data_IF_731967157969
#
_entry.id   IF_731967157969
#
_cell.length_a   1.000
_cell.length_b   1.000
_cell.length_c   1.000
_cell.angle_alpha   90.00
_cell.angle_beta   90.00
_cell.angle_gamma   90.00
#
_symmetry.space_group_name_H-M   'P 1'
#
loop_
_entity.id
_entity.type
_entity.pdbx_description
1 polymer ?
#
# COMPACT_ATOMS: atom_id res chain seq x y z
N UNK A 1 -7.37 -22.62 -7.72
CA UNK A 1 -9.08 -23.13 -8.06
C UNK A 1 -9.78 -22.47 -7.30
N UNK A 2 -9.73 -21.53 -5.99
CA UNK A 2 -11.04 -20.97 -5.27
C UNK A 2 -10.86 -19.32 -6.12
N UNK A 3 -9.71 -18.99 -6.80
CA UNK A 3 -9.35 -17.55 -7.48
C UNK A 3 -10.34 -17.74 -9.02
N UNK A 4 -11.22 -18.39 -9.74
CA UNK A 4 -12.20 -19.15 -10.80
C UNK A 4 -13.43 -18.10 -9.66
N UNK A 5 -13.70 -18.03 -8.89
CA UNK A 5 -14.92 -17.52 -8.12
C UNK A 5 -14.69 -16.18 -7.79
N UNK A 6 -13.61 -15.21 -7.60
CA UNK A 6 -13.11 -14.28 -7.60
C UNK A 6 -13.46 -13.48 -8.85
N UNK A 7 -13.76 -14.14 -10.05
CA UNK A 7 -14.04 -13.01 -11.43
C UNK A 7 -15.04 -12.75 -11.41
N UNK A 8 -16.12 -12.98 -10.20
CA UNK A 8 -18.08 -12.64 -10.30
C UNK A 8 -17.89 -11.35 -8.86
N UNK A 9 -16.16 -11.12 -8.34
CA UNK A 9 -15.85 -9.71 -7.22
C UNK A 9 -16.08 -8.66 -8.16
N UNK A 10 -16.70 -8.00 -7.70
CA UNK A 10 -16.12 -6.42 -8.79
C UNK A 10 -15.05 -5.92 -8.17
N UNK A 11 -14.26 -5.86 -9.08
CA UNK A 11 -12.97 -5.07 -8.56
C UNK A 11 -12.26 -4.23 -7.98
N UNK A 12 -13.85 -3.08 -7.98
CA UNK A 12 -13.50 -2.03 -6.63
C UNK A 12 -13.35 -2.89 -5.49
N UNK A 13 -14.20 -3.71 -4.97
CA UNK A 13 -14.01 -4.39 -3.64
C UNK A 13 -13.19 -4.40 -2.70
N UNK A 14 -11.89 -5.05 -3.42
CA UNK A 14 -10.27 -5.07 -3.43
C UNK A 14 -10.01 -3.19 -2.89
N UNK A 15 -10.11 -2.40 -3.62
CA UNK A 15 -9.84 -0.86 -3.09
C UNK A 15 -10.14 -0.37 -1.94
N UNK A 16 -11.62 -0.78 -2.40
CA UNK A 16 -12.51 0.17 -1.32
C UNK A 16 -12.10 -0.68 0.25
N UNK A 17 -11.43 -1.72 0.65
CA UNK A 17 -10.75 -2.51 1.94
C UNK A 17 -10.07 -1.81 1.89
N UNK A 18 -9.16 -1.98 1.12
CA UNK A 18 -7.62 -1.19 1.24
C UNK A 18 -7.95 0.15 1.85
N UNK A 19 -8.75 1.09 1.44
CA UNK A 19 -8.85 2.61 1.49
C UNK A 19 -9.80 3.20 2.90
N UNK A 20 -10.63 1.73 3.52
CA UNK A 20 -11.37 2.09 4.48
C UNK A 20 -10.91 2.55 5.32
N UNK A 21 -11.16 3.65 5.65
CA UNK A 21 -10.69 4.36 7.11
C UNK A 21 -10.73 3.41 8.60
N UNK A 22 -12.82 3.18 8.85
CA UNK A 22 -12.62 2.56 9.79
C UNK A 22 -11.19 1.44 9.81
N UNK A 23 -11.60 0.06 8.75
CA UNK A 23 -10.58 -0.59 9.00
C UNK A 23 -9.26 -0.31 9.42
N UNK A 24 -8.54 0.78 8.41
CA UNK A 24 -7.26 1.52 8.74
C UNK A 24 -6.87 1.40 10.04
N UNK A 25 -7.92 2.05 10.95
CA UNK A 25 -7.86 2.51 11.97
C UNK A 25 -7.89 1.11 13.01
N UNK A 26 -8.45 0.14 12.68
CA UNK A 26 -8.80 -1.17 13.36
C UNK A 26 -7.33 -1.94 13.24
N UNK A 27 -6.60 -1.87 12.08
CA UNK A 27 -5.09 -2.67 12.01
C UNK A 27 -4.68 -1.31 12.66
N UNK A 28 -4.45 -0.24 12.73
CA UNK A 28 -3.57 0.54 13.20
C UNK A 28 -3.37 0.07 15.05
N UNK A 29 -4.87 0.23 15.68
CA UNK A 29 -4.80 -0.61 16.82
C UNK A 29 -4.44 -2.05 17.02
N UNK A 30 -4.83 -2.38 16.53
CA UNK A 30 -3.96 -3.92 16.46
C UNK A 30 -2.57 -4.40 16.50
N UNK A 31 -2.00 -3.52 14.85
CA UNK A 31 -0.35 -3.36 15.33
C UNK A 31 -0.34 -2.90 16.21
N UNK A 32 -0.26 -1.44 17.10
CA UNK A 32 0.20 -1.06 17.97
C UNK A 32 -0.09 -1.83 19.49
N UNK A 33 -1.02 -2.38 19.66
CA UNK A 33 -1.40 -3.69 20.68
C UNK A 33 -0.54 -4.56 20.57
N UNK A 34 -0.31 -5.58 19.31
CA UNK A 34 0.63 -6.27 19.29
C UNK A 34 2.09 -6.29 19.48
N UNK A 35 2.58 -4.62 19.19
CA UNK A 35 3.80 -3.97 19.44
C UNK A 35 4.04 -4.14 21.11
N UNK A 36 3.07 -3.42 21.71
CA UNK A 36 3.36 -3.57 22.80
C UNK A 36 3.33 -5.03 23.60
N UNK A 37 2.78 -6.22 23.26
CA UNK A 37 2.99 -7.32 23.76
C UNK A 37 4.62 -8.00 23.44
N UNK A 38 5.27 -7.16 22.03
CA UNK A 38 5.96 -7.60 21.61
C UNK A 38 7.58 -7.17 22.56
N UNK A 39 7.03 -6.12 23.25
CA UNK A 39 8.16 -5.28 24.04
C UNK A 39 7.77 -5.46 25.54
N UNK A 40 6.95 -6.63 25.82
CA UNK A 40 6.54 -7.34 26.98
C UNK A 40 6.10 -7.32 27.98
N UNK A 41 4.91 -6.14 27.49
CA UNK A 41 4.54 -5.27 28.43
C UNK A 41 3.29 -6.17 29.62
N UNK A 42 2.96 -7.08 28.21
CA UNK A 42 1.71 -7.75 28.71
C UNK A 42 2.23 -9.54 28.05
N UNK A 43 2.10 -10.58 28.36
CA UNK A 43 2.24 -11.88 27.71
C UNK A 43 0.53 -12.29 27.22
N UNK A 44 0.16 -12.11 25.99
CA UNK A 44 -0.19 -13.23 25.15
C UNK A 44 -0.76 -14.66 25.20
N UNK A 45 -1.02 -14.68 26.91
CA UNK A 45 -1.41 -16.59 27.44
C UNK A 45 -2.44 -16.51 27.25
N UNK A 46 -2.66 -17.60 26.12
CA UNK A 46 -4.05 -18.34 25.69
C UNK A 46 -4.60 -18.39 27.50
N UNK A 47 -5.70 -17.82 28.11
CA UNK A 47 -6.40 -18.52 29.32
C UNK A 47 -6.10 -20.13 29.66
N UNK A 48 -5.34 -20.68 30.48
CA UNK A 48 -5.19 -22.07 30.44
C UNK A 48 -6.36 -23.09 30.45
N UNK A 49 -7.37 -22.26 30.80
CA UNK A 49 -8.82 -23.00 30.87
C UNK A 49 -9.16 -23.64 29.47
N UNK A 50 -8.51 -22.82 28.19
CA UNK A 50 -8.55 -22.63 26.43
C UNK A 50 -7.30 -23.92 26.64
N UNK A 51 -6.68 -23.80 27.58
CA UNK A 51 -5.27 -24.82 26.63
C UNK A 51 -5.59 -26.37 27.52
N UNK A 52 -5.77 -26.10 28.74
CA UNK A 52 -6.88 -27.92 28.85
C UNK A 52 -8.12 -28.17 28.18
N UNK A 53 -8.98 -27.71 27.73
CA UNK A 53 -10.06 -27.40 27.11
C UNK A 53 -9.60 -28.47 25.73
N UNK A 54 -8.61 -27.59 24.76
CA UNK A 54 -7.85 -28.13 24.06
C UNK A 54 -7.01 -29.37 24.27
N UNK A 55 -6.62 -29.76 25.36
CA UNK A 55 -5.41 -31.04 25.90
C UNK A 55 -7.01 -32.30 25.70
N UNK A 56 -7.70 -31.55 26.61
CA UNK A 56 -8.63 -32.82 26.26
C UNK A 56 -9.62 -33.09 25.15
N UNK A 57 -9.97 -31.95 24.20
CA UNK A 57 -10.47 -32.60 23.08
C UNK A 57 -9.41 -32.94 22.22
N UNK A 58 -8.09 -32.98 22.39
CA UNK A 58 -6.91 -33.98 22.08
C UNK A 58 -7.17 -35.17 21.76
N UNK A 59 -8.35 -35.72 22.42
CA UNK A 59 -8.67 -36.69 22.38
C UNK A 59 -9.45 -37.42 20.86
N UNK A 60 -9.59 -36.47 20.06
CA UNK A 60 -9.67 -36.62 18.65
C UNK A 60 -8.28 -36.85 18.00
N UNK A 61 -7.89 -37.85 17.92
CA UNK A 61 -6.29 -37.99 17.15
C UNK A 61 -5.58 -36.84 16.11
N UNK A 62 -4.68 -36.29 16.60
CA UNK A 62 -3.50 -35.63 15.92
C UNK A 62 -3.65 -35.06 14.86
N UNK A 63 -5.18 -34.45 13.80
CA UNK A 63 -5.03 -33.88 12.34
C UNK A 63 -5.75 -32.75 13.13
N UNK A 64 -6.47 -32.66 13.47
CA UNK A 64 -7.95 -31.71 13.56
C UNK A 64 -7.39 -30.66 14.34
N UNK A 65 -6.72 -30.48 16.07
CA UNK A 65 -5.93 -29.87 16.54
C UNK A 65 -4.88 -29.30 15.98
N UNK A 66 -3.93 -30.13 14.85
CA UNK A 66 -2.95 -29.29 14.08
C UNK A 66 -3.21 -28.94 12.85
N UNK A 67 -4.99 -28.72 12.33
CA UNK A 67 -5.32 -27.80 11.47
C UNK A 67 -5.89 -26.78 12.03
N UNK A 68 -6.43 -26.53 12.92
CA UNK A 68 -6.90 -25.62 13.71
C UNK A 68 -5.42 -24.43 14.10
N UNK A 69 -4.41 -24.98 14.61
CA UNK A 69 -3.31 -24.49 15.06
C UNK A 69 -2.43 -23.69 13.56
N UNK A 70 -3.24 -24.28 12.84
CA UNK A 70 -2.51 -23.98 11.33
C UNK A 70 -2.96 -22.80 10.95
N UNK A 71 -4.38 -23.05 11.52
CA UNK A 71 -5.87 -22.26 10.73
C UNK A 71 -5.27 -20.93 11.43
N UNK A 72 -5.08 -20.75 12.55
CA UNK A 72 -4.98 -19.62 13.55
C UNK A 72 -3.72 -19.06 13.30
N UNK A 73 -2.55 -19.63 12.76
CA UNK A 73 -1.63 -18.94 12.57
C UNK A 73 -1.59 -18.61 10.98
N UNK A 74 -2.55 -19.27 10.11
CA UNK A 74 -2.79 -19.09 8.96
C UNK A 74 -3.50 -17.26 8.92
N UNK A 75 -4.70 -17.23 9.78
CA UNK A 75 -5.88 -15.99 9.81
C UNK A 75 -4.51 -14.95 10.48
N UNK A 76 -3.53 -15.44 11.51
CA UNK A 76 -2.67 -14.44 12.14
C UNK A 76 -1.72 -13.66 11.85
N UNK A 77 -1.29 -14.59 10.36
CA UNK A 77 -0.11 -14.31 9.09
C UNK A 77 -0.72 -13.34 8.01
N UNK A 78 -1.70 -13.64 7.61
CA UNK A 78 -2.93 -13.14 6.38
C UNK A 78 -3.06 -11.38 6.95
N UNK A 79 -3.45 -11.39 8.57
CA UNK A 79 -3.60 -10.18 9.00
C UNK A 79 -2.56 -9.06 8.67
N UNK A 80 -1.70 -9.65 8.73
CA UNK A 80 -0.38 -8.90 8.99
C UNK A 80 0.06 -8.37 7.10
N UNK A 81 -0.02 -9.98 6.52
CA UNK A 81 0.13 -9.77 5.43
C UNK A 81 -0.73 -9.27 3.92
N UNK A 82 -2.08 -9.16 4.82
CA UNK A 82 -3.25 -8.86 3.74
C UNK A 82 -2.98 -7.71 2.69
N UNK A 83 -2.85 -6.16 3.74
CA UNK A 83 -2.55 -5.07 2.81
C UNK A 83 -1.45 -5.40 1.92
N UNK A 84 -0.89 -6.06 1.59
CA UNK A 84 0.64 -6.21 1.06
C UNK A 84 0.08 -6.71 -0.72
N UNK A 85 -0.36 -8.49 0.36
CA UNK A 85 -1.44 -8.89 -0.74
C UNK A 85 -1.91 -8.30 -2.03
N UNK A 86 -3.29 -7.75 -1.07
CA UNK A 86 -4.00 -7.02 -1.16
C UNK A 86 -3.50 -5.91 -2.98
N UNK A 87 -2.76 -5.52 -2.60
CA UNK A 87 -2.02 -4.63 -3.36
C UNK A 87 -1.49 -5.54 -4.66
N UNK A 88 -0.95 -6.53 -4.44
CA UNK A 88 -0.54 -7.44 -5.56
C UNK A 88 -1.43 -8.26 -6.17
N UNK A 89 -2.58 -8.35 -5.31
CA UNK A 89 -3.59 -8.98 -5.91
C UNK A 89 -4.46 -7.61 -7.33
N UNK A 90 -4.66 -7.16 -6.78
CA UNK A 90 -5.22 -5.79 -7.56
C UNK A 90 -4.45 -5.57 -8.99
N UNK A 91 -2.88 -5.78 -8.47
CA UNK A 91 -1.92 -5.61 -9.66
C UNK A 91 -1.89 -6.86 -10.94
N UNK A 92 -2.66 -7.84 -10.42
CA UNK A 92 -2.34 -8.88 -10.65
C UNK A 92 -3.49 -9.50 -11.72
N UNK A 93 -4.69 -8.90 -11.44
CA UNK A 93 -5.89 -9.23 -12.33
C UNK A 93 -6.47 -8.26 -13.19
N UNK A 94 -5.52 -7.54 -13.39
CA UNK A 94 -5.36 -6.69 -14.88
C UNK A 94 -4.41 -6.82 -15.98
N UNK A 95 -3.58 -7.73 -15.65
CA UNK A 95 -2.55 -8.15 -16.62
C UNK A 95 -2.85 -9.41 -16.98
N UNK A 96 -2.74 -9.75 -18.64
CA UNK A 96 -3.07 -10.74 -19.19
C UNK A 96 -1.91 -11.72 -18.74
N UNK A 97 -2.71 -12.82 -18.07
CA UNK A 97 -1.86 -14.03 -17.28
C UNK A 97 -1.87 -13.88 -15.46
N UNK A 98 -2.82 -12.76 -15.25
CA UNK A 98 -1.90 -12.41 -13.72
C UNK A 98 -2.64 -13.47 -12.70
N UNK A 99 -3.56 -14.42 -13.42
CA UNK A 99 -4.14 -15.03 -12.33
C UNK A 99 -2.92 -16.18 -11.93
N UNK A 100 -2.14 -16.65 -13.44
CA UNK A 100 -1.05 -17.61 -12.68
C UNK A 100 0.22 -16.83 -12.38
N UNK A 101 0.24 -15.38 -12.57
CA UNK A 101 1.41 -15.00 -11.18
C UNK A 101 0.97 -14.89 -10.06
N UNK A 102 -0.22 -14.38 -9.76
CA UNK A 102 -0.65 -14.42 -8.82
C UNK A 102 -0.66 -15.84 -7.52
N UNK A 103 -1.23 -16.87 -9.00
CA UNK A 103 -0.83 -17.98 -7.71
C UNK A 103 0.30 -18.97 -7.63
N UNK A 104 1.48 -18.43 -8.63
CA UNK A 104 3.31 -18.51 -8.24
C UNK A 104 3.17 -17.80 -7.24
N UNK A 105 2.76 -15.85 -6.76
CA UNK A 105 3.14 -15.67 -5.65
C UNK A 105 2.87 -16.59 -4.54
N UNK A 106 1.34 -16.40 -4.34
CA UNK A 106 0.77 -17.30 -3.04
C UNK A 106 1.71 -18.86 -2.94
N UNK A 107 1.68 -19.33 -3.95
CA UNK A 107 2.79 -20.50 -3.49
C UNK A 107 3.44 -20.35 -2.94
N UNK A 108 4.66 -19.12 -3.85
CA UNK A 108 5.79 -18.82 -2.97
C UNK A 108 5.98 -18.19 -1.91
N UNK A 109 5.26 -17.60 -1.25
CA UNK A 109 5.01 -17.36 -0.18
C UNK A 109 4.73 -18.14 0.89
N UNK A 110 3.88 -19.23 0.33
CA UNK A 110 3.37 -20.81 1.41
C UNK A 110 4.55 -21.46 1.51
N UNK A 111 5.18 -21.79 0.70
CA UNK A 111 6.37 -22.36 0.73
C UNK A 111 7.67 -21.55 1.58
N UNK A 112 7.51 -20.19 1.12
CA UNK A 112 8.46 -19.19 2.21
C UNK A 112 7.98 -19.40 3.85
N UNK A 113 7.00 -19.72 3.76
CA UNK A 113 6.54 -20.03 5.59
C UNK A 113 6.93 -21.09 5.62
N UNK A 114 6.14 -22.13 5.26
CA UNK A 114 6.10 -23.64 5.31
C UNK A 114 7.66 -24.15 5.84
N UNK A 115 8.49 -23.61 4.70
CA UNK A 115 10.17 -24.24 4.42
C UNK A 115 10.50 -24.32 5.73
N UNK A 116 11.17 -23.37 6.79
CA UNK A 116 11.40 -23.24 8.32
C UNK A 116 10.84 -24.41 9.00
N UNK A 117 9.44 -24.84 9.16
CA UNK A 117 8.70 -25.83 9.99
C UNK A 117 8.67 -27.07 9.41
N UNK A 118 8.67 -27.32 7.92
CA UNK A 118 9.40 -28.33 7.05
C UNK A 118 10.79 -28.84 7.49
N UNK A 119 11.46 -28.19 7.83
CA UNK A 119 13.07 -28.58 8.04
C UNK A 119 13.42 -29.12 9.59
N UNK A 120 12.82 -28.01 10.00
CA UNK A 120 12.70 -28.32 11.72
C UNK A 120 11.81 -30.02 12.04
N UNK A 121 10.51 -29.76 11.02
CA UNK A 121 9.98 -31.38 11.47
C UNK A 121 11.05 -32.18 10.61
N UNK A 122 11.71 -32.22 9.55
CA UNK A 122 12.41 -33.25 8.93
C UNK A 122 13.86 -33.74 9.69
N UNK A 123 14.29 -32.31 10.67
CA UNK A 123 15.47 -32.26 11.26
C UNK A 123 15.33 -32.42 12.87
N UNK A 124 14.62 -32.81 13.79
CA UNK A 124 14.13 -32.29 15.22
C UNK A 124 15.66 -32.85 16.06
N UNK A 125 16.57 -33.09 15.43
CA UNK A 125 18.01 -33.16 16.40
C UNK A 125 18.74 -31.75 16.39
N UNK A 126 18.42 -30.83 15.12
CA UNK A 126 18.47 -29.36 14.65
C UNK A 126 17.87 -28.30 15.46
N UNK A 127 16.36 -29.12 16.36
CA UNK A 127 15.83 -27.66 17.10
C UNK A 127 16.56 -27.89 18.76
N UNK A 128 16.98 -29.29 19.22
CA UNK A 128 18.15 -29.36 20.12
C UNK A 128 19.42 -28.74 20.40
N UNK A 129 19.88 -28.68 18.77
CA UNK A 129 21.13 -28.04 19.10
C UNK A 129 21.34 -26.55 18.98
N UNK A 130 19.92 -25.92 19.08
CA UNK A 130 19.45 -24.17 19.03
C UNK A 130 19.51 -24.18 20.48
N UNK A 131 20.34 -23.17 20.51
CA UNK A 131 20.69 -22.08 21.99
C UNK A 131 19.18 -22.49 22.88
N UNK A 132 19.18 -23.18 23.83
CA UNK A 132 18.14 -23.04 24.76
C UNK A 132 17.78 -21.41 24.98
N UNK A 133 16.40 -21.33 24.34
CA UNK A 133 15.93 -19.06 24.13
C UNK A 133 16.79 -18.69 25.25
N UNK A 134 17.79 -17.90 24.92
CA UNK A 134 18.11 -17.02 25.43
C UNK A 134 17.94 -15.65 24.67
N UNK A 135 18.40 -14.57 25.52
CA UNK A 135 18.01 -13.38 25.05
C UNK A 135 17.75 -12.66 23.35
N UNK A 136 18.39 -13.84 23.11
CA UNK A 136 18.32 -13.20 21.32
C UNK A 136 17.44 -13.24 20.77
N UNK A 137 16.41 -14.16 21.28
CA UNK A 137 14.64 -14.48 20.92
C UNK A 137 13.93 -13.21 21.91
N UNK A 138 14.31 -12.78 22.66
CA UNK A 138 13.86 -11.15 23.46
C UNK A 138 14.35 -9.94 22.43
N UNK A 139 15.35 -9.82 21.83
CA UNK A 139 15.79 -9.29 21.28
C UNK A 139 14.87 -9.20 19.94
N UNK A 140 15.18 -10.29 19.22
CA UNK A 140 13.92 -10.36 17.98
C UNK A 140 12.46 -9.70 18.27
N UNK A 141 11.85 -10.53 19.22
CA UNK A 141 10.97 -9.77 19.76
C UNK A 141 10.42 -8.26 20.01
N UNK A 142 11.61 -7.38 20.70
CA UNK A 142 12.03 -6.20 20.18
C UNK A 142 11.96 -5.61 18.86
N UNK A 143 12.69 -6.24 18.97
CA UNK A 143 13.04 -5.57 16.82
C UNK A 143 11.60 -5.86 15.91
N UNK A 144 11.22 -6.92 16.00
CA UNK A 144 9.53 -7.29 15.40
C UNK A 144 8.79 -5.93 16.38
N UNK A 145 8.60 -5.42 17.12
CA UNK A 145 7.75 -4.20 17.57
C UNK A 145 8.00 -3.35 17.28
N UNK A 146 9.35 -2.86 17.42
CA UNK A 146 9.44 -1.58 16.49
C UNK A 146 9.27 -1.76 14.96
N UNK A 147 9.03 -2.34 14.68
CA UNK A 147 8.65 -2.88 13.05
C UNK A 147 7.54 -2.22 12.94
N UNK A 148 6.79 -2.94 13.84
CA UNK A 148 5.12 -3.32 13.63
C UNK A 148 4.79 -1.75 14.59
N UNK A 149 5.40 -1.15 15.05
CA UNK A 149 5.09 0.31 15.11
C UNK A 149 5.04 1.15 14.44
N UNK A 150 6.06 0.87 13.26
CA UNK A 150 6.53 1.43 12.09
C UNK A 150 5.57 1.35 11.05
N UNK A 151 4.91 0.01 10.57
CA UNK A 151 3.79 -0.59 9.75
C UNK A 151 2.12 0.18 10.44
N UNK A 152 2.17 0.25 11.59
CA UNK A 152 1.21 0.94 12.12
C UNK A 152 0.80 2.30 11.85
N UNK A 153 1.53 3.40 11.82
CA UNK A 153 1.82 4.51 11.21
C UNK A 153 1.34 4.25 9.76
N UNK A 154 1.88 3.20 9.00
CA UNK A 154 1.43 3.81 7.71
C UNK A 154 -0.27 3.05 7.76
N UNK A 155 -0.77 2.08 8.55
CA UNK A 155 -2.16 2.24 8.27
C UNK A 155 -2.96 3.75 8.51
N UNK A 156 -2.31 4.10 9.86
CA UNK A 156 -2.63 5.84 10.04
C UNK A 156 -2.67 6.18 9.36
N UNK A 157 -1.74 6.57 8.65
CA UNK A 157 -1.42 7.39 7.34
C UNK A 157 -2.64 7.50 5.87
N UNK A 158 -2.83 6.18 6.16
CA UNK A 158 -3.31 5.85 4.70
C UNK A 158 -5.15 6.35 4.92
N UNK A 159 -5.12 5.90 6.98
CA UNK A 159 -6.82 6.57 7.12
C UNK A 159 -6.81 8.25 6.90
N UNK A 160 -5.67 8.71 7.60
CA UNK A 160 -5.49 10.33 7.43
C UNK A 160 -5.74 10.92 5.82
N UNK A 161 -4.78 10.13 5.16
CA UNK A 161 -4.84 10.64 3.54
C UNK A 161 -6.16 10.86 2.79
N UNK A 162 -6.89 9.40 2.91
CA UNK A 162 -8.44 9.04 2.43
C UNK A 162 -9.61 10.29 3.63
N UNK A 163 -9.24 10.36 4.19
CA UNK A 163 -9.95 11.22 5.73
C UNK A 163 -9.55 13.00 5.41
N UNK A 164 -9.20 13.40 4.88
CA UNK A 164 -8.19 14.78 5.09
C UNK A 164 -8.47 15.51 6.12
N UNK A 165 -8.10 14.43 7.30
CA UNK A 165 -7.93 14.48 8.55
C UNK A 165 -6.48 15.63 8.74
N UNK A 166 -5.56 15.90 7.91
CA UNK A 166 -4.21 16.36 7.98
C UNK A 166 -3.19 16.97 8.92
N UNK A 167 -3.54 15.51 10.13
CA UNK A 167 -2.62 15.01 10.93
C UNK A 167 -1.17 14.19 10.86
N UNK A 168 -1.30 13.62 9.65
CA UNK A 168 -0.01 12.90 9.44
C UNK A 168 0.74 13.23 8.31
N UNK A 169 1.05 14.71 8.01
CA UNK A 169 1.50 15.17 7.00
C UNK A 169 3.43 14.90 6.39
N UNK A 170 3.81 14.72 5.64
CA UNK A 170 4.99 14.16 5.50
C UNK A 170 5.92 14.03 6.17
N UNK A 171 6.29 15.10 6.63
CA UNK A 171 7.44 15.29 7.71
C UNK A 171 7.25 14.66 9.34
N UNK A 172 5.97 14.76 9.65
CA UNK A 172 5.07 14.38 10.98
C UNK A 172 5.57 12.29 10.74
N UNK A 173 4.86 12.26 10.14
CA UNK A 173 5.21 10.63 9.30
C UNK A 173 6.52 10.27 9.33
N UNK A 174 7.37 10.97 8.75
CA UNK A 174 8.98 10.55 8.54
C UNK A 174 10.06 10.98 9.84
N UNK A 175 9.10 11.92 10.61
CA UNK A 175 10.22 12.17 11.93
C UNK A 175 9.37 11.43 12.83
N UNK A 176 8.32 10.71 12.98
CA UNK A 176 7.96 9.73 14.03
C UNK A 176 8.85 8.29 13.77
N UNK A 177 8.68 8.12 12.40
CA UNK A 177 9.81 7.25 11.85
C UNK A 177 11.07 6.99 11.81
N UNK A 178 11.13 8.35 12.25
CA UNK A 178 12.97 8.53 12.67
C UNK A 178 13.19 8.33 14.27
N UNK A 179 12.03 8.78 15.03
CA UNK A 179 12.04 8.37 16.49
C UNK A 179 11.97 7.04 16.72
N UNK A 180 11.23 6.19 16.00
CA UNK A 180 11.12 4.87 16.26
C UNK A 180 12.17 3.97 16.12
N UNK A 181 12.97 4.24 14.65
CA UNK A 181 14.13 3.79 14.21
C UNK A 181 15.22 4.50 15.70
N UNK A 182 15.63 5.33 15.87
CA UNK A 182 16.00 6.10 16.63
C UNK A 182 16.25 5.21 17.81
N UNK A 183 14.70 4.87 18.57
CA UNK A 183 14.51 3.99 19.68
C UNK A 183 15.15 2.65 19.66
N UNK A 184 14.92 2.38 18.24
CA UNK A 184 15.48 0.73 17.77
C UNK A 184 17.15 0.67 17.91
N UNK A 185 17.45 1.85 17.32
CA UNK A 185 19.32 1.79 17.53
C UNK A 185 19.73 2.04 19.12
N UNK A 186 19.34 2.59 19.89
CA UNK A 186 19.36 2.91 21.15
C UNK A 186 18.58 1.39 22.19
N UNK A 187 18.39 0.75 21.88
CA UNK A 187 17.78 -0.96 22.16
C UNK A 187 19.20 -1.36 21.51
N UNK A 188 18.94 -2.01 20.42
CA UNK A 188 20.09 -2.61 19.96
C UNK A 188 21.60 -1.98 20.20
N UNK A 189 22.10 -1.02 20.71
CA UNK A 189 23.27 -0.89 21.77
C UNK A 189 22.90 -0.96 22.80
N UNK A 190 21.98 -1.38 23.56
CA UNK A 190 21.41 -1.55 24.70
C UNK A 190 21.37 -0.55 25.63
N UNK A 191 21.78 0.20 25.32
CA UNK A 191 21.11 1.92 25.70
C UNK A 191 19.71 1.84 27.00
N UNK A 192 18.77 1.73 25.81
CA UNK A 192 17.42 1.17 26.51
C UNK A 192 16.77 -0.41 26.67
N UNK A 193 16.26 -0.63 27.66
CA UNK A 193 15.93 -2.02 27.75
C UNK A 193 14.77 -2.48 28.59
N UNK A 194 14.11 -3.65 28.01
CA UNK A 194 13.07 -3.57 28.14
C UNK A 194 12.64 -4.75 29.20
N UNK A 195 11.63 -4.79 30.11
CA UNK A 195 11.19 -5.73 30.91
C UNK A 195 11.82 -6.82 31.68
N UNK A 196 12.26 -7.87 30.15
CA UNK A 196 12.81 -8.86 30.18
C UNK A 196 13.72 -9.05 29.63
N UNK A 197 14.76 -8.03 29.04
CA UNK A 197 15.83 -8.22 28.35
C UNK A 197 16.95 -7.90 29.32
N UNK A 198 17.96 -9.54 29.16
CA UNK A 198 18.63 -10.07 29.94
C UNK A 198 20.28 -9.22 29.42
N UNK A 199 20.79 -8.95 30.38
CA UNK A 199 22.09 -8.43 30.11
C UNK A 199 22.54 -8.98 29.81
N UNK A 200 23.05 -8.72 28.16
CA UNK A 200 24.03 -9.42 27.00
C UNK A 200 25.22 -8.58 26.61
N UNK A 201 26.01 -9.17 26.51
CA UNK A 201 27.70 -8.26 25.71
C UNK A 201 26.69 -7.94 24.25
N UNK A 202 27.18 -7.27 23.67
CA UNK A 202 26.67 -7.02 22.07
C UNK A 202 27.14 -7.60 21.08
N UNK A 203 26.87 -8.60 20.80
CA UNK A 203 27.13 -9.44 19.76
C UNK A 203 27.26 -8.85 18.39
N UNK A 204 28.56 -9.39 17.63
CA UNK A 204 28.70 -9.44 16.14
C UNK A 204 27.95 -9.11 15.45
N UNK A 205 26.27 -9.91 15.15
CA UNK A 205 25.25 -9.74 14.75
C UNK A 205 24.46 -8.47 15.33
N UNK A 206 24.28 -8.30 16.37
CA UNK A 206 23.36 -7.26 17.11
C UNK A 206 24.22 -5.75 17.12
N UNK A 207 25.37 -6.19 16.68
CA UNK A 207 26.41 -4.91 16.84
C UNK A 207 26.21 -3.98 14.66
N UNK A 208 26.27 -5.01 14.13
CA UNK A 208 25.50 -4.95 12.70
C UNK A 208 24.24 -4.16 12.48
N UNK A 209 23.69 -5.03 12.75
CA UNK A 209 22.06 -4.57 12.87
C UNK A 209 21.85 -3.21 13.71
N UNK A 210 22.63 -2.64 14.49
CA UNK A 210 22.44 -1.61 15.44
C UNK A 210 23.56 -0.45 14.43
N UNK A 211 23.96 -0.84 13.76
CA UNK A 211 25.11 0.45 13.00
C UNK A 211 24.29 0.53 11.77
N UNK A 212 23.31 -0.88 11.01
CA UNK A 212 22.25 -0.84 9.93
C UNK A 212 21.03 0.51 10.05
N UNK A 213 20.41 0.35 11.57
CA UNK A 213 19.43 0.98 12.16
C UNK A 213 19.92 2.69 12.28
N UNK A 214 21.45 2.72 12.61
CA UNK A 214 21.99 4.18 12.87
C UNK A 214 21.89 4.86 11.86
N UNK A 215 22.33 4.05 10.44
CA UNK A 215 22.15 4.48 9.15
C UNK A 215 21.45 5.13 8.72
N UNK A 216 19.98 3.70 8.94
CA UNK A 216 18.67 4.41 8.31
C UNK A 216 18.38 5.43 8.98
N UNK A 217 18.28 5.29 10.49
CA UNK A 217 17.52 6.98 11.25
C UNK A 217 18.47 8.10 10.66
N UNK A 218 19.60 7.68 10.25
CA UNK A 218 20.42 9.17 9.79
C UNK A 218 20.04 9.78 8.57
N UNK A 219 19.50 8.53 7.63
CA UNK A 219 19.42 8.45 6.12
C UNK A 219 17.93 9.51 6.36
N UNK A 220 16.91 8.76 7.07
CA UNK A 220 15.36 9.66 7.32
C UNK A 220 15.28 10.56 7.43
N UNK A 221 16.64 11.06 8.80
CA UNK A 221 16.72 12.30 9.45
C UNK A 221 17.38 13.44 8.44
N UNK A 222 17.99 12.88 7.44
CA UNK A 222 18.76 13.95 6.28
C UNK A 222 17.86 14.26 5.25
N UNK A 223 17.04 13.04 4.97
CA UNK A 223 15.58 13.52 4.28
C UNK A 223 14.57 14.61 4.68
N UNK A 224 14.77 14.39 6.13
CA UNK A 224 13.76 15.26 6.64
C UNK A 224 14.49 16.76 6.45
N UNK A 225 15.67 16.72 6.35
CA UNK A 225 16.21 18.14 6.59
C UNK A 225 16.48 18.99 5.11
N UNK A 226 16.53 17.85 4.17
CA UNK A 226 16.64 18.14 2.71
C UNK A 226 15.31 18.04 1.94
N UNK A 227 14.67 18.72 1.63
CA UNK A 227 13.77 19.00 0.56
C UNK A 227 13.09 17.59 -0.02
N UNK A 228 12.88 16.40 1.18
CA UNK A 228 12.33 15.19 0.75
C UNK A 228 12.71 14.24 -0.84
N UNK A 229 13.53 14.72 -1.70
CA UNK A 229 13.70 14.17 -3.04
C UNK A 229 14.57 12.97 -2.99
N UNK A 230 15.22 12.95 -1.33
CA UNK A 230 16.33 11.86 -1.38
C UNK A 230 15.76 10.61 -1.16
N UNK A 231 14.69 10.77 -0.71
CA UNK A 231 13.61 9.45 0.01
C UNK A 231 13.01 8.36 -0.79
N UNK A 232 13.76 8.61 -2.56
CA UNK A 232 13.07 7.80 -2.75
C UNK A 232 12.98 6.48 -3.15
N UNK A 233 13.92 5.85 -2.39
CA UNK A 233 14.08 4.26 -1.86
C UNK A 233 12.84 3.95 -0.92
N UNK A 234 11.99 4.80 -0.22
CA UNK A 234 11.23 4.80 0.41
C UNK A 234 9.88 5.16 -0.06
N UNK A 235 9.71 5.59 -1.47
CA UNK A 235 8.58 5.50 -2.48
C UNK A 235 7.31 4.99 -1.84
N UNK A 236 6.21 5.16 -2.17
CA UNK A 236 4.81 4.81 -1.72
C UNK A 236 4.74 4.58 0.29
N UNK A 237 5.77 4.75 0.74
CA UNK A 237 5.46 4.42 2.43
C UNK A 237 5.44 6.08 3.18
N UNK A 238 6.24 7.30 3.08
CA UNK A 238 5.69 7.97 3.07
C UNK A 238 4.29 8.91 2.67
N UNK A 239 3.42 9.74 3.38
CA UNK A 239 2.44 10.30 2.52
C UNK A 239 3.17 10.95 0.97
N UNK A 240 2.69 11.15 0.34
CA UNK A 240 2.51 12.02 -1.17
C UNK A 240 3.80 13.33 -0.61
N UNK A 241 4.39 13.89 -0.88
CA UNK A 241 5.38 15.09 -1.23
C UNK A 241 4.49 16.30 -1.28
N UNK A 242 3.70 16.37 -1.92
CA UNK A 242 2.42 17.57 -1.90
C UNK A 242 1.64 17.15 -0.76
N UNK A 243 1.75 16.29 -0.12
CA UNK A 243 0.97 16.22 1.50
C UNK A 243 2.01 16.59 2.25
N UNK A 244 2.55 17.94 2.37
CA UNK A 244 3.53 17.98 3.38
C UNK A 244 3.33 19.60 4.12
N UNK A 245 3.81 19.89 5.12
CA UNK A 245 3.79 21.19 5.43
C UNK A 245 4.09 22.44 4.97
N UNK A 246 5.35 22.14 4.40
CA UNK A 246 6.03 23.13 3.38
C UNK A 246 5.61 22.92 1.74
N UNK A 247 4.07 22.20 1.79
CA UNK A 247 3.96 22.32 0.27
C UNK A 247 3.91 23.88 0.02
N UNK A 248 4.10 24.13 -1.47
CA UNK A 248 3.87 25.25 -2.02
C UNK A 248 2.32 24.75 -2.50
N UNK A 249 2.26 26.07 -2.93
CA UNK A 249 0.37 26.16 -3.43
C UNK A 249 0.02 24.73 -4.58
N UNK A 250 0.49 24.04 -4.67
CA UNK A 250 0.33 22.82 -5.88
C UNK A 250 0.28 22.08 -4.99
N UNK A 251 -1.27 21.40 -5.01
CA UNK A 251 -1.37 19.88 -4.47
C UNK A 251 -1.76 18.77 -5.16
N UNK A 252 0.13 19.14 -6.36
CA UNK A 252 -0.04 18.09 -7.27
C UNK A 252 1.00 17.74 -7.36
N UNK A 253 1.42 16.71 -7.74
CA UNK A 253 2.89 15.89 -7.91
C UNK A 253 3.90 16.67 -8.59
N UNK A 254 4.96 16.71 -8.06
CA UNK A 254 6.15 17.04 -8.50
C UNK A 254 5.70 19.23 -9.12
N UNK A 255 4.78 19.54 -8.22
CA UNK A 255 4.50 20.67 -8.97
C UNK A 255 3.69 21.02 -10.59
N UNK A 256 3.41 19.57 -11.04
CA UNK A 256 2.88 19.73 -12.33
C UNK A 256 1.41 20.49 -12.12
N UNK A 257 1.21 21.35 -12.91
CA UNK A 257 -0.38 21.70 -13.35
C UNK A 257 -1.49 20.68 -13.55
N UNK A 258 -2.27 20.16 -12.19
CA UNK A 258 -3.10 19.04 -12.51
C UNK A 258 -4.71 19.29 -11.92
N UNK A 259 -5.27 18.58 -12.63
CA UNK A 259 -7.13 19.03 -12.27
C UNK A 259 -7.26 18.05 -11.73
N UNK A 260 -8.20 17.93 -10.42
CA UNK A 260 -8.97 16.94 -9.65
C UNK A 260 -9.97 16.70 -10.30
N UNK A 261 -10.56 17.22 -10.91
CA UNK A 261 -11.94 17.56 -11.41
C UNK A 261 -12.30 17.41 -13.29
N UNK A 262 -12.74 16.12 -13.58
CA UNK A 262 -13.02 16.02 -14.71
C UNK A 262 -13.19 16.53 -16.03
N UNK A 263 -14.44 17.86 -15.77
CA UNK A 263 -15.05 18.77 -16.60
C UNK A 263 -14.34 20.19 -16.47
N UNK A 264 -13.57 20.45 -15.50
CA UNK A 264 -12.41 21.88 -15.33
C UNK A 264 -11.34 21.37 -16.21
N UNK A 265 -10.67 20.00 -15.63
CA UNK A 265 -9.37 19.68 -16.75
C UNK A 265 -9.89 19.72 -18.07
N UNK A 266 -10.84 19.33 -18.75
CA UNK A 266 -11.07 18.67 -20.19
C UNK A 266 -11.41 20.38 -20.68
N UNK A 267 -12.12 21.19 -19.95
CA UNK A 267 -11.97 22.70 -20.57
C UNK A 267 -10.96 23.36 -20.72
N UNK A 268 -9.83 23.30 -20.37
CA UNK A 268 -8.82 24.33 -20.29
C UNK A 268 -7.84 23.15 -21.04
N UNK A 269 -8.01 22.10 -21.06
CA UNK A 269 -7.40 21.32 -22.28
C UNK A 269 -7.77 21.61 -24.01
N UNK A 270 -9.27 21.52 -24.13
CA UNK A 270 -9.97 22.65 -24.99
C UNK A 270 -9.44 23.78 -25.18
N UNK A 271 -9.00 24.64 -24.29
CA UNK A 271 -9.19 26.06 -24.37
C UNK A 271 -6.96 26.53 -24.49
N UNK A 272 -6.03 25.43 -24.07
CA UNK A 272 -4.94 25.06 -24.41
C UNK A 272 -4.54 24.57 -25.72
N UNK A 273 -5.64 23.49 -26.07
CA UNK A 273 -5.25 22.94 -27.26
C UNK A 273 -4.37 21.56 -27.05
N UNK A 274 -4.29 21.08 -25.64
CA UNK A 274 -3.30 20.01 -24.95
C UNK A 274 -4.17 19.07 -25.44
N UNK A 275 -3.02 17.76 -25.24
CA UNK A 275 -3.35 16.63 -25.37
C UNK A 275 -3.82 16.12 -23.14
N UNK A 276 -5.06 15.37 -23.31
CA UNK A 276 -5.47 15.12 -21.75
C UNK A 276 -4.07 13.77 -21.53
N UNK A 277 -3.76 13.85 -19.97
CA UNK A 277 -3.34 12.34 -19.76
C UNK A 277 -4.94 12.30 -18.27
N UNK A 278 -5.62 11.35 -18.35
CA UNK A 278 -6.22 11.53 -17.30
C UNK A 278 -5.80 9.82 -16.85
N UNK A 279 -5.20 10.30 -15.40
CA UNK A 279 -4.46 9.64 -14.38
C UNK A 279 -5.43 9.03 -13.32
N UNK A 280 -6.17 7.77 -13.16
CA UNK A 280 -6.66 7.27 -12.37
C UNK A 280 -5.62 7.11 -10.90
N UNK A 281 -6.00 7.73 -9.74
CA UNK A 281 -5.05 7.55 -8.92
C UNK A 281 -5.65 7.57 -7.53
N UNK A 282 -5.09 7.38 -6.53
CA UNK A 282 -5.61 7.64 -4.78
C UNK A 282 -4.50 8.34 -3.86
N UNK A 283 -5.21 8.09 -3.02
CA UNK A 283 -4.48 9.12 -1.87
C UNK A 283 -3.62 8.04 -1.03
N UNK A 284 -4.08 6.93 -0.81
CA UNK A 284 -3.15 6.14 -0.10
C UNK A 284 -2.76 4.80 -1.02
N UNK A 285 -2.39 5.37 -2.60
CA UNK A 285 -2.01 4.33 -3.47
C UNK A 285 -0.52 4.35 -3.83
N UNK A 286 0.10 3.23 -3.17
CA UNK A 286 1.60 2.93 -3.11
C UNK A 286 1.90 3.20 -4.47
N UNK A 287 1.75 2.55 -5.59
CA UNK A 287 2.13 2.11 -6.79
C UNK A 287 2.20 3.56 -7.54
N UNK A 288 0.93 4.58 -7.36
CA UNK A 288 1.03 5.74 -7.75
C UNK A 288 1.77 6.41 -7.34
N UNK A 289 2.31 6.74 -5.94
CA UNK A 289 3.32 7.50 -5.16
C UNK A 289 4.54 7.06 -6.37
N UNK A 290 5.11 5.53 -6.51
CA UNK A 290 6.13 4.84 -7.24
C UNK A 290 5.98 5.89 -8.10
N UNK A 291 5.19 5.56 -9.14
CA UNK A 291 5.34 6.35 -10.73
C UNK A 291 5.76 8.09 -10.58
N UNK A 292 4.89 8.49 -9.82
CA UNK A 292 5.20 9.98 -9.43
C UNK A 292 6.62 10.33 -8.98
N UNK A 293 7.39 9.46 -8.12
CA UNK A 293 8.40 9.99 -7.49
C UNK A 293 9.74 9.10 -8.49
N UNK A 294 9.28 8.20 -9.09
CA UNK A 294 10.32 7.27 -9.73
C UNK A 294 10.39 7.60 -11.47
N UNK A 295 8.95 7.70 -12.37
CA UNK A 295 8.97 7.80 -13.11
C UNK A 295 8.75 9.19 -14.10
N UNK A 296 7.75 10.01 -13.12
CA UNK A 296 6.98 11.20 -13.60
C UNK A 296 8.23 12.21 -13.01
N UNK A 297 9.22 11.89 -12.14
CA UNK A 297 10.35 12.97 -11.86
C UNK A 297 11.69 12.86 -12.85
N UNK A 298 11.51 12.06 -13.82
CA UNK A 298 12.29 11.72 -15.31
C UNK A 298 12.33 12.84 -15.62
N UNK A 299 13.65 13.48 -15.83
CA UNK A 299 13.19 15.05 -16.30
C UNK A 299 13.04 15.09 -18.05
N UNK A 300 13.06 13.67 -18.56
CA UNK A 300 12.25 13.90 -20.02
C UNK A 300 10.18 13.48 -19.76
N UNK A 301 10.30 12.67 -18.83
CA UNK A 301 8.83 12.57 -18.98
C UNK A 301 8.48 13.60 -18.09
N UNK A 302 9.06 14.38 -17.30
CA UNK A 302 8.37 15.42 -16.84
C UNK A 302 8.18 16.57 -17.35
N UNK A 303 8.99 16.79 -19.04
CA UNK A 303 8.91 18.17 -19.73
C UNK A 303 7.78 17.39 -20.55
N UNK A 304 7.76 16.41 -21.14
CA UNK A 304 6.85 16.11 -22.09
C UNK A 304 5.38 16.30 -21.42
N UNK A 305 5.16 16.25 -19.87
CA UNK A 305 3.90 15.89 -19.35
C UNK A 305 3.28 17.39 -19.46
N UNK A 306 4.60 18.09 -18.35
CA UNK A 306 4.28 19.74 -18.25
C UNK A 306 3.64 20.82 -19.48
N UNK A 307 5.09 20.46 -20.71
CA UNK A 307 4.60 21.26 -22.08
C UNK A 307 3.33 20.54 -22.49
N UNK A 308 2.95 19.71 -22.80
CA UNK A 308 1.81 18.54 -24.06
C UNK A 308 0.85 18.45 -23.16
N UNK A 309 0.71 18.22 -21.81
CA UNK A 309 -0.64 17.71 -21.62
C UNK A 309 -0.91 18.24 -20.37
N UNK A 310 -2.34 18.58 -20.39
CA UNK A 310 -3.20 18.25 -18.90
C UNK A 310 -3.50 17.52 -18.60
N UNK A 311 -3.04 17.27 -17.60
CA UNK A 311 -3.40 15.93 -16.22
C UNK A 311 -4.19 16.59 -15.68
N UNK A 312 -5.21 15.30 -15.23
CA UNK A 312 -6.19 15.10 -14.86
C UNK A 312 -5.93 14.25 -14.00
N UNK A 313 -6.03 14.17 -12.83
CA UNK A 313 -5.41 12.71 -11.61
C UNK A 313 -7.49 12.68 -10.91
N UNK A 314 -7.69 11.94 -11.25
CA UNK A 314 -8.92 11.34 -10.64
C UNK A 314 -8.97 10.32 -9.04
N UNK A 315 -8.79 10.86 -8.29
CA UNK A 315 -9.12 9.98 -6.87
C UNK A 315 -9.77 9.16 -6.35
N UNK A 316 -9.46 7.98 -6.86
CA UNK A 316 -10.82 6.80 -6.62
C UNK A 316 -10.77 6.44 -5.46
N UNK A 317 -10.27 6.68 -4.50
CA UNK A 317 -10.50 5.99 -2.94
C UNK A 317 -10.47 7.89 -2.33
N UNK A 318 -10.73 8.81 -2.88
CA UNK A 318 -11.26 10.20 -1.61
C UNK A 318 -12.34 9.88 -1.42
N UNK A 319 -12.64 10.13 0.27
CA UNK A 319 -14.07 10.15 1.22
C UNK A 319 -14.57 11.34 1.21
N UNK A 320 -14.17 12.39 0.49
CA UNK A 320 -14.77 13.74 0.29
C UNK A 320 -15.50 13.43 -0.04
N UNK A 321 -17.01 14.08 0.77
CA UNK A 321 -18.34 13.96 0.38
C UNK A 321 -18.53 15.38 -0.80
N UNK A 322 -19.47 14.53 -2.16
CA UNK A 322 -19.83 15.31 -3.35
C UNK A 322 -21.27 16.47 -2.76
N UNK A 323 -21.49 17.48 -2.91
CA UNK A 323 -22.88 18.14 -2.65
C UNK A 323 -23.52 17.94 -3.26
N UNK A 324 -24.70 17.86 -2.35
CA UNK A 324 -25.93 17.18 -2.30
C UNK A 324 -26.85 17.00 -3.50
N UNK A 325 -26.56 17.97 -4.59
CA UNK A 325 -26.97 17.85 -5.96
C UNK A 325 -26.22 17.09 -7.13
N UNK A 326 -24.91 16.81 -6.16
CA UNK A 326 -24.33 16.23 -7.53
C UNK A 326 -23.91 14.69 -7.02
N UNK A 327 -24.81 14.26 -5.75
CA UNK A 327 -25.57 13.04 -5.65
C UNK A 327 -26.19 12.21 -5.94
N UNK A 328 -26.08 10.70 -6.71
CA UNK A 328 -27.20 9.92 -7.48
C UNK A 328 -27.03 8.43 -7.19
N UNK A 329 -27.40 7.85 -7.71
CA UNK A 329 -27.81 6.96 -7.49
C UNK A 329 -27.42 6.30 -9.14
N UNK A 330 -26.54 5.01 -9.34
CA UNK A 330 -25.99 4.49 -10.46
C UNK A 330 -26.70 3.28 -10.54
N UNK A 331 -27.08 2.71 -11.58
CA UNK A 331 -27.53 1.59 -11.48
C UNK A 331 -27.29 0.74 -12.57
N UNK A 332 -25.95 -0.62 -11.96
CA UNK A 332 -25.60 -1.30 -12.83
C UNK A 332 -26.34 -2.38 -13.81
N UNK A 333 -25.97 -2.46 -15.01
CA UNK A 333 -27.02 -3.72 -16.12
C UNK A 333 -27.05 -4.84 -15.70
N UNK A 334 -26.53 -5.01 -14.76
CA UNK A 334 -27.18 -6.08 -13.71
C UNK A 334 -28.25 -6.11 -12.51
N UNK A 335 -28.56 -4.62 -12.75
CA UNK A 335 -29.81 -4.40 -11.72
C UNK A 335 -29.27 -3.92 -10.42
N UNK A 336 -27.83 -4.21 -9.76
CA UNK A 336 -27.46 -3.22 -8.55
C UNK A 336 -27.02 -1.99 -8.95
N UNK A 337 -27.53 -1.51 -7.61
CA UNK A 337 -27.63 -0.02 -7.06
C UNK A 337 -26.54 0.28 -5.90
N UNK A 338 -25.69 1.36 -7.04
CA UNK A 338 -24.56 1.97 -6.29
C UNK A 338 -24.86 3.36 -5.83
N UNK A 339 -24.76 3.94 -4.69
CA UNK A 339 -25.12 5.28 -3.91
C UNK A 339 -23.95 5.75 -4.54
N UNK A 340 -23.72 6.74 -5.30
CA UNK A 340 -22.20 7.48 -5.69
C UNK A 340 -22.44 9.06 -4.51
N UNK A 341 -22.42 9.07 -3.96
CA UNK A 341 -22.13 10.50 -2.41
C UNK A 341 -20.97 10.58 -2.05
N UNK A 342 -19.63 10.38 -2.51
CA UNK A 342 -18.35 10.51 -2.46
C UNK A 342 -17.56 11.14 -3.93
N UNK A 343 -16.56 12.01 -3.86
CA UNK A 343 -15.53 12.02 -5.71
C UNK A 343 -14.86 10.67 -5.79
N UNK A 344 -14.44 9.88 -4.53
CA UNK A 344 -13.80 8.77 -5.12
C UNK A 344 -14.61 7.44 -5.59
N UNK A 345 -15.64 7.53 -4.92
CA UNK A 345 -16.95 6.55 -5.33
C UNK A 345 -17.37 7.12 -6.83
N UNK A 346 -17.50 8.55 -6.99
CA UNK A 346 -17.73 8.79 -8.86
C UNK A 346 -16.52 8.69 -9.39
N UNK A 347 -15.52 8.66 -9.12
CA UNK A 347 -14.25 8.45 -10.43
C UNK A 347 -13.97 6.93 -10.23
N UNK A 348 -14.43 5.97 -9.04
CA UNK A 348 -14.26 4.80 -9.14
C UNK A 348 -15.50 3.94 -10.42
N UNK A 349 -16.93 4.58 -10.12
CA UNK A 349 -17.33 4.12 -11.05
C UNK A 349 -17.12 4.53 -12.21
N UNK A 350 -16.80 5.70 -12.52
CA UNK A 350 -16.33 6.31 -14.04
C UNK A 350 -15.59 5.56 -14.57
N UNK A 351 -14.40 4.74 -14.12
CA UNK A 351 -13.39 4.14 -14.43
C UNK A 351 -13.51 2.50 -14.65
N UNK A 352 -14.58 1.80 -13.72
CA UNK A 352 -15.15 1.08 -14.00
C UNK A 352 -16.05 0.76 -15.06
N UNK A 353 -16.71 1.31 -15.47
CA UNK A 353 -17.76 1.60 -16.66
C UNK A 353 -17.20 1.28 -17.96
N UNK A 354 -16.11 2.62 -17.58
CA UNK A 354 -15.83 3.49 -18.92
C UNK A 354 -14.47 2.28 -19.61
N UNK A 355 -14.24 2.04 -18.89
CA UNK A 355 -12.49 1.00 -18.89
C UNK A 355 -12.59 -0.16 -18.07
N UNK A 356 -13.77 -0.69 -17.58
CA UNK A 356 -13.50 -2.37 -17.06
C UNK A 356 -12.38 -2.57 -16.28
N UNK A 357 -12.07 -1.68 -15.76
CA UNK A 357 -10.65 -1.85 -14.41
C UNK A 357 -11.15 -1.01 -13.32
N UNK A 358 -10.41 -1.37 -12.04
CA UNK A 358 -10.39 -0.56 -10.93
C UNK A 358 -9.15 -0.67 -10.95
N UNK A 359 -8.08 -0.61 -11.40
CA UNK A 359 -6.67 -0.62 -10.99
C UNK A 359 -6.17 0.86 -11.17
N UNK A 360 -4.99 0.98 -10.57
CA UNK A 360 -4.35 2.19 -9.21
C UNK A 360 -2.95 1.63 -10.01
N UNK A 361 -1.84 2.34 -10.39
CA UNK A 361 -2.27 3.80 -11.28
C UNK A 361 -2.89 3.18 -12.53
N UNK A 362 -3.43 4.33 -13.22
CA UNK A 362 -4.37 3.58 -14.71
C UNK A 362 -4.15 4.90 -15.37
N UNK A 363 -3.67 5.00 -16.97
CA UNK A 363 -3.33 6.04 -17.45
C UNK A 363 -3.98 6.06 -18.73
N UNK A 364 -4.82 7.02 -18.94
CA UNK A 364 -5.37 7.06 -20.32
C UNK A 364 -4.87 8.39 -21.00
N UNK A 365 -4.57 8.35 -22.68
CA UNK A 365 -4.23 9.54 -23.19
C UNK A 365 -5.68 9.82 -23.95
N UNK A 366 -5.89 10.80 -23.97
CA UNK A 366 -7.25 11.38 -24.97
C UNK A 366 -7.29 12.82 -25.75
N UNK A 367 -7.90 12.85 -26.55
CA UNK A 367 -8.00 14.36 -26.76
C UNK A 367 -9.02 14.99 -26.06
N UNK A 368 -8.87 16.62 -26.10
CA UNK A 368 -10.20 17.39 -25.38
C UNK A 368 -11.79 17.33 -26.28
N UNK A 369 -12.17 16.89 -27.37
CA UNK A 369 -12.61 16.02 -27.24
C UNK A 369 -13.47 14.70 -27.38
N UNK A 370 -12.45 13.85 -26.41
CA UNK A 370 -12.86 12.50 -26.22
C UNK A 370 -12.10 11.66 -27.12
N UNK A 371 -11.53 11.20 -27.58
CA UNK A 371 -10.27 10.56 -28.45
C UNK A 371 -10.09 9.85 -27.87
N UNK A 372 -9.22 8.43 -27.65
CA UNK A 372 -8.25 7.83 -26.82
C UNK A 372 -7.39 7.92 -28.04
N UNK A 373 -6.10 8.29 -27.60
CA UNK A 373 -5.00 8.45 -28.45
C UNK A 373 -4.08 7.04 -29.00
N UNK A 374 -4.16 6.38 -27.07
CA UNK A 374 -3.50 5.23 -27.52
C UNK A 374 -4.39 4.22 -26.25
N UNK A 375 -3.83 2.51 -26.14
CA UNK A 375 -4.12 1.80 -25.62
C UNK A 375 -4.29 2.17 -23.69
N UNK A 376 -4.47 2.18 -23.05
CA UNK A 376 -4.14 2.66 -21.40
C UNK A 376 -3.34 2.01 -20.72
N UNK A 377 -2.39 2.77 -20.12
CA UNK A 377 -1.34 1.94 -19.57
C UNK A 377 -1.66 1.78 -18.30
N UNK A 378 -0.99 0.96 -17.40
CA UNK A 378 -0.93 0.97 -15.65
C UNK A 378 0.82 1.14 -15.22
N UNK A 379 0.73 0.71 -13.83
CA UNK A 379 2.36 0.70 -13.37
C UNK A 379 3.69 0.10 -14.77
N UNK A 380 4.18 0.96 -14.90
CA UNK A 380 5.42 0.44 -16.19
C UNK A 380 6.73 1.33 -15.48
N UNK A 381 7.87 0.98 -16.21
CA UNK A 381 8.91 1.94 -16.16
C UNK A 381 9.10 3.08 -16.43
N UNK A 382 10.17 3.80 -16.36
CA UNK A 382 10.52 4.71 -17.24
C UNK A 382 10.22 5.48 -18.78
N UNK A 383 10.98 4.06 -19.21
CA UNK A 383 11.16 4.02 -20.83
C UNK A 383 10.00 3.72 -21.39
N UNK A 384 9.09 2.57 -21.14
CA UNK A 384 7.69 2.25 -21.81
C UNK A 384 7.05 3.46 -21.68
N UNK A 385 6.54 4.18 -20.41
CA UNK A 385 5.90 5.12 -19.88
C UNK A 385 6.28 6.39 -20.86
N UNK A 386 7.43 6.95 -21.20
CA UNK A 386 8.02 7.98 -22.20
C UNK A 386 7.56 7.37 -23.67
N UNK A 387 8.20 6.54 -23.91
CA UNK A 387 7.41 5.92 -25.33
C UNK A 387 6.09 5.89 -25.51
N UNK A 388 4.86 5.72 -24.49
CA UNK A 388 3.95 5.37 -25.16
C UNK A 388 2.91 6.95 -24.56
N UNK A 389 3.82 7.61 -23.72
CA UNK A 389 3.25 9.21 -23.71
C UNK A 389 3.30 10.28 -25.46
N UNK A 390 5.08 9.92 -25.76
CA UNK A 390 5.61 10.15 -27.06
C UNK A 390 4.61 9.62 -28.43
N UNK A 391 4.15 8.44 -28.34
CA UNK A 391 3.31 8.02 -29.29
C UNK A 391 1.81 8.72 -29.57
N UNK A 392 1.28 8.62 -27.87
CA UNK A 392 0.17 9.59 -27.88
C UNK A 392 -0.10 10.62 -28.80
N UNK A 393 1.25 11.20 -28.58
CA UNK A 393 1.53 13.01 -29.14
C UNK A 393 1.43 12.96 -30.62
N UNK A 394 2.20 11.52 -31.21
CA UNK A 394 2.52 11.23 -32.62
C UNK A 394 0.38 10.35 -33.44
N UNK A 395 -0.02 10.29 -32.45
CA UNK A 395 -1.34 9.30 -33.13
C UNK A 395 -2.59 10.32 -33.03
N UNK A 396 -2.44 11.56 -34.03
CA UNK A 396 -2.77 12.93 -34.24
C UNK A 396 -4.22 12.02 -35.32
N UNK A 397 -4.31 10.95 -35.52
CA UNK A 397 -5.19 10.09 -36.51
C UNK A 397 -6.96 9.84 -35.61
N UNK A 398 -7.69 10.24 -36.17
CA UNK A 398 -9.18 10.32 -35.94
C UNK A 398 -9.65 8.77 -35.17
N UNK A 399 -9.14 8.77 -33.61
CA UNK A 399 -9.57 7.19 -33.08
C UNK A 399 -11.20 7.75 -33.39
N UNK A 400 -11.89 6.25 -32.98
CA UNK A 400 -13.39 6.67 -32.92
C UNK A 400 -13.29 7.38 -31.13
N UNK A 401 -14.54 7.74 -31.58
CA UNK A 401 -14.77 9.29 -29.71
C UNK A 401 -15.00 8.29 -29.12
N UNK A 402 -14.64 8.12 -27.84
CA UNK A 402 -15.05 7.30 -27.03
C UNK A 402 -16.27 8.13 -26.24
N UNK A 403 -17.31 7.46 -26.34
CA UNK A 403 -18.73 7.84 -25.58
C UNK A 403 -18.80 7.45 -24.59
N UNK A 404 -17.55 8.32 -23.41
CA UNK A 404 -17.98 7.97 -22.10
C UNK A 404 -18.89 8.50 -21.46
N UNK A 405 -19.96 7.08 -20.52
CA UNK A 405 -20.73 7.91 -19.69
C UNK A 405 -20.63 8.80 -18.96
N UNK A 406 -20.73 9.77 -18.78
CA UNK A 406 -20.85 11.21 -17.98
C UNK A 406 -21.43 10.80 -16.72
N UNK A 407 -21.67 11.21 -15.50
CA UNK A 407 -22.02 11.55 -14.28
C UNK A 407 -22.29 12.94 -14.60
#
# INVERSE_FOLDING_TARGET
LPFHFLDSLNPEILNTIATNVTLNLIFFGVFVFFAFSFFGFYELTLPSQWGNKSDQASGFKGGVGIFFMALTLAIVSFSCTGPILGSLLAGSLTADGGAMQLSAGMLGFGIALGLPFGLFALFPNTLKALPKSGGWMTTVKVVLGFLELALALKFLSNADLVAHWDLLKREVFIGIWALISLLLTLYLFGIIRFKHDIKQKIGLIRGVFATLSLLFTSFLVFGLVSDGNQLKILSGFPPPEFYSINSTESDCPLGLECYKDYETGLEVARTDNKTILLDFTGWACVNCRKMEENVWSDPEVYSLLNENYIVISLYVDDRKELNDEAQFNYQYPDGRIKEINTVGKKWATFQAINFQTASQPFYVQMTADGRLLNSPIQYTDTATFKAWLEQGLKNKLPAPKAEFLNF
#
